data_IF_871090797513
#
_entry.id   IF_871090797513
#
_cell.length_a   1.000
_cell.length_b   1.000
_cell.length_c   1.000
_cell.angle_alpha   90.00
_cell.angle_beta   90.00
_cell.angle_gamma   90.00
#
_symmetry.space_group_name_H-M   'P 1'
#
loop_
_entity.id
_entity.type
_entity.pdbx_description
1 polymer ?
#
# COMPACT_ATOMS: atom_id res chain seq x y z
N UNK A 1 16.86 13.78 -5.98
CA UNK A 1 15.32 13.47 -5.52
C UNK A 1 14.65 14.28 -6.80
N UNK A 2 13.25 14.22 -6.98
CA UNK A 2 12.95 14.95 -8.73
C UNK A 2 12.58 16.08 -8.06
N UNK A 3 13.13 16.87 -9.47
CA UNK A 3 12.87 18.36 -9.68
C UNK A 3 11.67 18.56 -9.51
N UNK A 4 10.31 17.30 -10.12
CA UNK A 4 9.06 17.85 -10.46
C UNK A 4 8.01 18.27 -9.32
N UNK A 5 8.47 17.98 -8.27
CA UNK A 5 7.99 18.34 -6.84
C UNK A 5 8.15 19.11 -5.87
N UNK A 6 7.68 19.88 -5.22
CA UNK A 6 8.17 21.13 -4.33
C UNK A 6 8.51 19.98 -2.59
N UNK A 7 9.38 20.36 -1.94
CA UNK A 7 9.16 19.68 -0.78
C UNK A 7 7.52 19.52 0.22
N UNK A 8 7.30 20.87 0.38
CA UNK A 8 5.80 21.00 0.70
C UNK A 8 4.80 20.19 0.10
N UNK A 9 4.69 20.07 -0.93
CA UNK A 9 3.60 19.35 -2.00
C UNK A 9 3.99 18.18 -1.73
N UNK A 10 5.26 17.43 -1.55
CA UNK A 10 5.28 16.23 -0.95
C UNK A 10 4.72 15.52 0.28
N UNK A 11 5.03 16.48 0.99
CA UNK A 11 4.41 15.95 2.60
C UNK A 11 3.34 16.50 2.55
N UNK A 12 2.67 17.13 2.13
CA UNK A 12 0.87 17.15 2.15
C UNK A 12 0.38 16.25 1.33
N UNK A 13 1.34 15.37 0.00
CA UNK A 13 0.72 14.32 -1.00
C UNK A 13 0.89 12.71 0.54
N UNK A 14 2.16 12.62 1.30
CA UNK A 14 2.50 12.23 2.34
C UNK A 14 0.96 11.70 2.97
N UNK A 15 0.71 13.18 4.26
CA UNK A 15 -0.40 13.22 4.95
C UNK A 15 -1.90 12.69 4.97
N UNK A 16 -1.54 13.27 3.39
CA UNK A 16 -3.02 12.90 2.43
C UNK A 16 -3.27 11.27 2.44
N UNK A 17 -2.29 10.50 1.71
CA UNK A 17 -2.85 8.94 1.24
C UNK A 17 -2.25 8.91 2.98
N UNK A 18 -1.84 8.72 3.71
CA UNK A 18 -1.62 8.42 4.75
C UNK A 18 -2.97 8.51 6.19
N UNK A 19 -3.55 9.22 5.54
CA UNK A 19 -5.07 9.54 6.21
C UNK A 19 -6.18 8.41 5.40
N UNK A 20 -5.70 8.51 4.02
CA UNK A 20 -6.58 7.27 3.27
C UNK A 20 -6.66 6.05 4.08
N UNK A 21 -5.25 5.59 3.65
CA UNK A 21 -4.35 4.68 4.40
C UNK A 21 -5.30 3.81 5.40
N UNK A 22 -5.26 4.58 6.43
CA UNK A 22 -5.56 4.40 8.04
C UNK A 22 -6.86 4.34 7.58
N UNK A 23 -7.60 4.85 7.16
CA UNK A 23 -9.46 5.20 7.03
C UNK A 23 -9.65 3.62 6.67
N UNK A 24 -8.92 3.26 5.48
CA UNK A 24 -9.58 1.95 4.47
C UNK A 24 -8.98 1.02 5.50
N UNK A 25 -7.45 1.24 6.53
CA UNK A 25 -7.56 0.02 6.98
C UNK A 25 -8.40 -0.41 8.33
N UNK A 26 -9.01 0.65 8.84
CA UNK A 26 -9.83 0.85 9.88
C UNK A 26 -11.49 -0.04 8.86
N UNK A 27 -11.48 0.23 8.54
CA UNK A 27 -12.76 0.31 7.69
C UNK A 27 -12.54 -1.56 7.27
N UNK A 28 -11.56 -1.81 6.58
CA UNK A 28 -11.40 -3.48 6.32
C UNK A 28 -11.31 -4.04 7.34
N UNK A 29 -10.41 -4.04 8.33
CA UNK A 29 -10.28 -4.37 9.69
C UNK A 29 -11.69 -4.99 10.60
N UNK A 30 -12.53 -3.71 10.62
CA UNK A 30 -14.07 -3.62 10.64
C UNK A 30 -14.49 -4.76 10.25
N UNK A 31 -14.56 -4.87 8.30
CA UNK A 31 -15.06 -5.71 8.29
C UNK A 31 -15.04 -7.00 8.50
N UNK A 32 -13.56 -7.51 8.15
CA UNK A 32 -13.15 -9.23 8.54
C UNK A 32 -13.15 -8.93 9.93
N UNK A 33 -13.30 -8.76 10.84
CA UNK A 33 -13.82 -8.66 12.37
C UNK A 33 -15.13 -8.97 12.16
N UNK A 34 -15.79 -8.23 11.78
CA UNK A 34 -17.49 -8.34 11.27
C UNK A 34 -18.16 -9.92 10.64
N UNK A 35 -17.12 -10.37 9.69
CA UNK A 35 -17.04 -11.71 9.04
C UNK A 35 -16.36 -12.47 9.99
N UNK A 36 -15.75 -12.66 10.80
CA UNK A 36 -15.45 -13.61 11.40
C UNK A 36 -15.75 -13.96 12.92
N UNK A 37 -16.75 -13.01 13.42
CA UNK A 37 -17.32 -13.78 14.26
C UNK A 37 -18.74 -14.08 14.03
N UNK A 38 -19.43 -13.95 12.82
CA UNK A 38 -20.42 -14.71 12.23
C UNK A 38 -19.93 -14.81 10.74
N UNK A 39 -19.06 -16.10 10.37
CA UNK A 39 -18.61 -16.72 9.33
C UNK A 39 -19.83 -17.60 8.70
N UNK A 40 -20.90 -18.12 9.40
CA UNK A 40 -22.26 -18.91 9.21
C UNK A 40 -22.84 -18.40 8.56
N UNK A 41 -23.71 -17.36 8.65
CA UNK A 41 -24.59 -16.25 8.66
C UNK A 41 -24.52 -15.87 7.25
N UNK A 42 -23.09 -15.73 6.87
CA UNK A 42 -22.91 -15.03 5.53
C UNK A 42 -22.42 -16.31 4.95
N UNK A 43 -23.36 -17.09 4.18
CA UNK A 43 -23.37 -17.91 3.43
C UNK A 43 -22.88 -17.50 2.13
N UNK A 44 -22.48 -18.41 1.22
CA UNK A 44 -22.76 -17.74 -0.31
C UNK A 44 -23.76 -16.86 -0.97
N UNK A 45 -23.89 -15.89 -1.62
CA UNK A 45 -22.94 -15.03 -2.22
C UNK A 45 -22.16 -14.03 -1.63
N UNK A 46 -22.46 -13.86 -0.69
CA UNK A 46 -21.25 -13.11 0.46
C UNK A 46 -20.21 -12.81 0.55
N UNK A 47 -19.49 -13.64 0.56
CA UNK A 47 -18.36 -14.47 0.82
C UNK A 47 -17.24 -13.68 -0.10
N UNK A 48 -17.23 -12.80 -1.48
CA UNK A 48 -16.47 -12.33 -2.04
C UNK A 48 -15.95 -11.20 -1.05
N UNK A 49 -16.97 -10.23 -0.75
CA UNK A 49 -16.83 -9.28 -0.01
C UNK A 49 -15.21 -9.63 1.03
N UNK A 50 -15.13 -10.83 2.06
CA UNK A 50 -14.07 -10.45 3.25
C UNK A 50 -12.68 -11.04 1.83
N UNK A 51 -12.56 -10.93 0.91
CA UNK A 51 -11.30 -11.70 -0.16
C UNK A 51 -11.02 -10.07 -0.55
N UNK A 52 -12.40 -9.44 -0.84
CA UNK A 52 -11.91 -8.30 -1.22
C UNK A 52 -11.79 -7.20 -0.39
N UNK A 53 -11.79 -7.28 1.14
CA UNK A 53 -11.54 -6.09 2.23
C UNK A 53 -10.24 -7.18 2.58
N UNK A 54 -9.82 -8.13 2.39
CA UNK A 54 -8.18 -8.68 2.94
C UNK A 54 -7.49 -7.73 2.07
N UNK A 55 -7.80 -7.76 0.57
CA UNK A 55 -6.81 -7.15 -0.63
C UNK A 55 -6.89 -5.64 0.13
N UNK A 56 -7.85 -4.98 0.43
CA UNK A 56 -7.62 -3.94 0.74
C UNK A 56 -7.06 -3.26 1.74
N UNK A 57 -7.09 -4.14 2.87
CA UNK A 57 -6.30 -3.88 4.34
C UNK A 57 -4.38 -4.18 4.07
N UNK A 58 -4.27 -4.72 2.66
CA UNK A 58 -2.80 -6.01 2.32
C UNK A 58 -2.30 -3.84 1.73
N UNK A 59 -3.38 -3.69 0.60
CA UNK A 59 -2.90 -2.28 0.04
C UNK A 59 -2.68 -1.42 1.11
N UNK A 60 -3.16 -1.17 1.98
CA UNK A 60 -3.11 -0.09 3.04
C UNK A 60 -2.24 -0.09 4.10
N UNK A 61 -1.61 -1.10 4.27
CA UNK A 61 -0.11 -2.17 5.17
C UNK A 61 0.95 -1.41 4.03
N UNK A 62 0.96 -1.75 2.81
CA UNK A 62 1.86 -1.32 1.74
C UNK A 62 2.02 0.48 1.77
N UNK A 63 0.72 1.04 1.97
CA UNK A 63 0.66 2.43 1.71
C UNK A 63 1.51 3.09 3.39
N UNK A 64 0.81 2.47 4.60
CA UNK A 64 1.40 2.82 5.52
C UNK A 64 2.89 2.65 5.66
N UNK A 65 3.49 1.95 4.95
CA UNK A 65 5.40 1.25 4.93
C UNK A 65 5.79 1.99 4.13
N UNK A 66 5.08 2.69 3.09
CA UNK A 66 5.62 4.17 2.11
C UNK A 66 5.87 5.56 3.17
N UNK A 67 4.60 5.51 4.03
CA UNK A 67 4.46 7.07 4.39
C UNK A 67 5.71 6.69 6.18
N UNK A 68 5.92 5.58 6.28
CA UNK A 68 6.67 5.65 7.65
C UNK A 68 8.39 5.31 6.74
N UNK A 69 8.64 4.86 5.77
CA UNK A 69 9.62 4.86 5.07
C UNK A 69 10.26 5.99 4.11
N UNK A 70 9.37 7.04 4.06
CA UNK A 70 9.74 8.14 3.41
C UNK A 70 10.74 7.86 2.21
N UNK A 71 12.17 8.27 1.91
CA UNK A 71 12.80 8.37 0.94
C UNK A 71 13.77 7.46 0.92
N UNK A 72 13.62 6.40 2.05
CA UNK A 72 14.55 5.25 2.07
C UNK A 72 14.23 3.96 1.40
N UNK A 73 13.18 4.30 1.03
CA UNK A 73 12.38 3.20 -0.12
C UNK A 73 12.54 3.60 -1.20
N UNK A 74 12.25 4.68 -1.85
CA UNK A 74 12.39 5.09 -3.09
C UNK A 74 13.52 5.26 -3.61
N UNK A 75 14.48 6.24 -2.87
CA UNK A 75 16.10 6.30 -3.01
C UNK A 75 16.93 5.31 -2.85
N UNK A 76 17.85 5.08 -3.54
CA UNK A 76 19.35 4.55 -4.10
C UNK A 76 20.61 4.85 -4.29
N UNK A 77 21.75 4.85 -3.74
CA UNK A 77 22.35 4.98 -4.29
C UNK A 77 23.15 4.67 -5.73
N UNK A 78 22.86 5.44 -6.89
CA UNK A 78 23.48 5.00 -8.15
C UNK A 78 24.73 6.16 -8.59
N UNK A 79 25.93 5.21 -8.79
CA UNK A 79 27.43 5.82 -9.30
C UNK A 79 27.80 6.82 -8.65
N UNK A 80 27.97 6.92 -7.67
CA UNK A 80 28.47 7.69 -6.20
C UNK A 80 27.66 9.53 -6.51
N UNK A 81 26.27 9.52 -7.27
CA UNK A 81 25.57 10.17 -6.82
C UNK A 81 24.60 10.27 -6.01
N UNK A 82 24.63 11.37 -4.87
CA UNK A 82 23.38 11.28 -3.72
C UNK A 82 22.05 10.73 -4.42
N UNK A 83 21.10 10.12 -4.14
CA UNK A 83 20.10 9.93 -3.82
C UNK A 83 18.97 10.53 -5.19
N UNK A 84 19.25 9.45 -6.17
CA UNK A 84 18.15 9.01 -7.39
C UNK A 84 16.95 8.42 -6.97
N UNK A 85 15.98 8.53 -7.79
CA UNK A 85 14.80 7.23 -7.62
C UNK A 85 15.17 6.24 -8.11
N UNK A 86 14.82 5.03 -7.45
CA UNK A 86 15.59 3.67 -8.06
C UNK A 86 14.06 3.92 -9.08
N UNK A 87 14.96 3.79 -10.49
CA UNK A 87 14.78 3.57 -11.50
C UNK A 87 14.82 1.96 -12.16
N UNK A 88 15.86 1.16 -11.49
CA UNK A 88 15.97 -0.34 -11.77
C UNK A 88 15.50 -0.76 -10.49
N UNK A 89 14.40 -1.61 -11.21
CA UNK A 89 14.00 -2.77 -9.48
C UNK A 89 14.98 -3.87 -9.35
N UNK A 90 16.27 -3.75 -9.55
CA UNK A 90 17.18 -4.57 -8.76
C UNK A 90 18.07 -4.45 -7.75
N UNK A 91 18.11 -2.83 -7.55
CA UNK A 91 19.02 -1.98 -6.69
C UNK A 91 18.07 -2.02 -5.47
N UNK A 92 16.49 -1.97 -5.25
CA UNK A 92 16.13 -1.75 -3.99
C UNK A 92 15.16 -2.81 -4.04
N UNK A 93 15.46 -4.13 -3.38
CA UNK A 93 14.88 -5.10 -3.12
C UNK A 93 13.29 -4.79 -2.43
N UNK A 94 13.50 -3.90 -1.65
CA UNK A 94 12.56 -3.37 -0.75
C UNK A 94 11.48 -2.35 -1.50
N UNK A 95 11.78 -1.41 -2.41
CA UNK A 95 10.69 -0.81 -3.76
C UNK A 95 10.28 -2.18 -4.13
N UNK A 96 11.25 -2.90 -4.98
CA UNK A 96 10.32 -3.49 -5.99
C UNK A 96 9.34 -4.41 -4.88
N UNK A 97 9.82 -5.16 -3.67
CA UNK A 97 8.59 -6.11 -2.82
C UNK A 97 7.63 -5.35 -2.71
N UNK A 98 7.58 -4.31 -2.16
CA UNK A 98 6.41 -3.37 -1.93
C UNK A 98 5.47 -3.15 -3.15
N UNK A 99 6.38 -3.03 -4.07
CA UNK A 99 5.52 -2.81 -5.44
C UNK A 99 4.95 -3.78 -5.95
N UNK A 100 5.75 -5.20 -5.66
CA UNK A 100 4.94 -6.56 -6.27
C UNK A 100 3.63 -6.67 -5.64
N UNK A 101 3.58 -7.06 -4.05
CA UNK A 101 2.86 -7.19 -3.39
C UNK A 101 1.49 -5.58 -3.59
N UNK A 102 1.61 -4.70 -3.94
CA UNK A 102 1.01 -3.63 -4.33
C UNK A 102 0.28 -3.94 -5.82
N UNK A 103 0.88 -4.58 -6.46
CA UNK A 103 0.42 -4.70 -7.82
C UNK A 103 -0.66 -6.17 -7.67
N UNK A 104 -0.01 -6.87 -6.88
CA UNK A 104 -0.63 -8.51 -6.38
C UNK A 104 -2.12 -8.41 -6.20
N UNK A 105 -1.81 -7.90 -5.17
CA UNK A 105 -3.54 -7.40 -4.26
C UNK A 105 -4.47 -6.03 -4.94
N UNK A 106 -3.93 -5.01 -5.76
CA UNK A 106 -4.69 -4.41 -6.87
C UNK A 106 -5.81 -4.96 -7.68
N UNK A 107 -4.37 -6.03 -8.22
CA UNK A 107 -5.17 -7.05 -9.34
C UNK A 107 -5.96 -7.92 -8.96
N UNK A 108 -6.03 -8.68 -7.45
CA UNK A 108 -6.94 -9.45 -6.78
C UNK A 108 -8.16 -9.07 -6.70
N UNK A 109 -8.05 -7.74 -5.96
CA UNK A 109 -9.03 -6.58 -6.00
C UNK A 109 -10.52 -6.81 -6.96
N UNK A 110 -9.51 -6.76 -7.77
CA UNK A 110 -10.51 -6.18 -9.17
C UNK A 110 -11.48 -7.22 -9.88
N UNK A 111 -10.35 -8.66 -9.84
CA UNK A 111 -11.19 -10.02 -9.59
C UNK A 111 -12.02 -10.45 -8.83
N UNK A 112 -11.85 -10.50 -7.12
CA UNK A 112 -12.66 -11.06 -6.28
C UNK A 112 -14.21 -9.70 -6.50
#
# INVERSE_FOLDING_TARGET
VPVFFDKRHRRYLRFWTGGWAVACCVCALFTITTFLVDLARFAYPVRPILYMAMCYLMISIVYMIGVVGEDSFACGPYGGTPQLLVAQGGEGTACSGLAVAHYYFTISSSAW
#
